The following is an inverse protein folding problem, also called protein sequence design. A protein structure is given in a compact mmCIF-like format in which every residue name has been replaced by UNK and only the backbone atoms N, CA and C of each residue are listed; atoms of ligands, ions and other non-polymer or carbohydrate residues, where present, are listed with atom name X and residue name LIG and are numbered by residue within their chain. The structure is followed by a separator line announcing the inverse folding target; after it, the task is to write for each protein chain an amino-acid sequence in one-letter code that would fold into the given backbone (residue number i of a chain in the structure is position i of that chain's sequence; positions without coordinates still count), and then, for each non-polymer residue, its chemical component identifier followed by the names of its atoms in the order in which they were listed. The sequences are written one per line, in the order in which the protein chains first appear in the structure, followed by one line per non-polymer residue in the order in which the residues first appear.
data_IF_072682255591
#
_entry.id   IF_072682255591
#
_cell.length_a   1.000
_cell.length_b   1.000
_cell.length_c   1.000
_cell.angle_alpha   90.00
_cell.angle_beta   90.00
_cell.angle_gamma   90.00
#
_symmetry.space_group_name_H-M   'P 1'
#
loop_
_entity.id
_entity.type
_entity.pdbx_description
1 polymer ?
#
# COMPACT_ATOMS: atom_id res chain seq x y z
N UNK A 1 -20.16 -34.23 -2.89
CA UNK A 1 -18.79 -33.81 -3.18
C UNK A 1 -17.86 -34.47 -3.03
N UNK A 2 -16.73 -34.57 -2.95
CA UNK A 2 -15.37 -34.90 -2.68
C UNK A 2 -14.76 -34.42 -2.49
N UNK A 3 -13.57 -34.59 -1.65
CA UNK A 3 -12.44 -33.98 -1.38
C UNK A 3 -11.80 -33.44 -2.52
N UNK A 4 -11.74 -34.16 -3.53
CA UNK A 4 -10.82 -33.36 -4.63
C UNK A 4 -11.64 -31.90 -5.08
N UNK A 5 -12.87 -31.60 -4.61
CA UNK A 5 -13.43 -30.36 -5.42
C UNK A 5 -13.18 -29.41 -4.54
N UNK A 6 -12.66 -29.59 -2.94
CA UNK A 6 -12.34 -28.66 -2.12
C UNK A 6 -11.13 -28.12 -2.43
N UNK A 7 -10.16 -29.42 -3.20
CA UNK A 7 -8.69 -29.12 -3.32
C UNK A 7 -8.73 -28.11 -4.14
N UNK A 8 -9.66 -28.84 -5.37
CA UNK A 8 -9.52 -27.85 -6.64
C UNK A 8 -10.22 -26.15 -6.50
N UNK A 9 -11.07 -26.09 -5.34
CA UNK A 9 -11.55 -24.49 -4.91
C UNK A 9 -10.15 -23.50 -4.38
N UNK A 10 -9.59 -24.37 -3.50
CA UNK A 10 -8.66 -23.84 -2.70
C UNK A 10 -7.01 -23.74 -3.19
N UNK A 11 -6.96 -24.25 -4.92
CA UNK A 11 -5.89 -24.34 -5.67
C UNK A 11 -6.37 -23.00 -6.38
N UNK A 12 -8.03 -22.98 -6.58
CA UNK A 12 -8.01 -21.69 -7.41
C UNK A 12 -7.96 -19.95 -6.56
N UNK A 13 -8.65 -20.58 -5.67
CA UNK A 13 -8.16 -19.30 -4.74
C UNK A 13 -7.11 -18.79 -4.47
N UNK A 14 -6.00 -19.62 -4.51
CA UNK A 14 -4.60 -19.45 -4.63
C UNK A 14 -3.97 -18.93 -5.58
N UNK A 15 -4.95 -19.13 -7.19
CA UNK A 15 -4.34 -18.32 -7.72
C UNK A 15 -4.88 -17.08 -8.09
N UNK A 16 -5.97 -17.22 -7.66
CA UNK A 16 -6.94 -15.73 -7.99
C UNK A 16 -6.02 -14.41 -6.86
N UNK A 17 -5.81 -14.80 -5.33
CA UNK A 17 -4.65 -14.44 -4.54
C UNK A 17 -3.29 -13.66 -5.10
N UNK A 18 -2.60 -14.98 -5.93
CA UNK A 18 -1.65 -14.80 -6.75
C UNK A 18 -1.39 -13.43 -7.78
N UNK A 19 -2.76 -13.92 -8.61
CA UNK A 19 -3.17 -12.97 -9.77
C UNK A 19 -3.30 -11.14 -9.36
N UNK A 20 -4.16 -11.10 -7.52
CA UNK A 20 -4.31 -9.62 -7.11
C UNK A 20 -2.96 -9.37 -6.45
N UNK A 21 -2.29 -10.56 -6.18
CA UNK A 21 -0.49 -9.51 -5.44
C UNK A 21 -0.15 -9.46 -6.36
N UNK A 22 -0.01 -9.98 -7.70
CA UNK A 22 1.01 -9.73 -9.06
C UNK A 22 0.65 -8.11 -9.52
N UNK A 23 -1.26 -8.14 -9.41
CA UNK A 23 -1.43 -6.71 -9.98
C UNK A 23 -1.54 -5.34 -8.94
N UNK A 24 -1.75 -5.76 -7.44
CA UNK A 24 -1.01 -4.61 -6.60
C UNK A 24 0.06 -4.40 -6.84
N UNK A 25 1.20 -5.76 -6.81
CA UNK A 25 2.83 -5.30 -7.19
C UNK A 25 3.25 -4.05 -7.82
N UNK A 26 2.34 -4.02 -9.22
CA UNK A 26 1.82 -3.21 -10.11
C UNK A 26 2.14 -1.49 -10.00
N UNK A 27 1.15 -1.35 -8.46
CA UNK A 27 0.33 -0.12 -8.06
C UNK A 27 1.76 0.58 -7.44
N UNK A 28 1.64 1.47 -7.62
CA UNK A 28 2.53 2.98 -7.44
C UNK A 28 1.53 4.01 -6.44
N UNK A 29 1.72 4.04 -4.83
CA UNK A 29 1.09 4.79 -3.76
C UNK A 29 1.46 5.32 -2.76
N UNK A 30 1.62 6.75 -3.12
CA UNK A 30 2.15 7.92 -2.38
C UNK A 30 1.44 8.16 -1.30
N UNK A 31 2.78 8.87 -0.37
CA UNK A 31 2.28 9.64 0.77
C UNK A 31 2.93 10.51 0.82
N UNK A 32 2.51 12.15 1.62
CA UNK A 32 3.17 13.44 1.71
C UNK A 32 2.94 13.95 3.06
N UNK A 33 3.97 14.29 3.96
CA UNK A 33 3.65 15.34 5.12
C UNK A 33 3.50 16.25 4.51
N UNK A 34 3.01 17.66 5.25
CA UNK A 34 2.54 18.95 4.93
C UNK A 34 3.77 19.72 4.28
N UNK A 35 3.50 20.07 3.41
CA UNK A 35 4.69 21.04 2.70
C UNK A 35 5.67 19.92 1.90
N UNK A 36 5.12 18.58 1.41
CA UNK A 36 5.97 17.90 0.81
C UNK A 36 7.56 17.30 1.64
N UNK A 37 7.74 17.98 2.81
CA UNK A 37 8.67 18.06 3.41
C UNK A 37 9.39 16.05 3.89
N UNK A 38 8.51 15.03 4.07
CA UNK A 38 8.61 13.46 3.61
C UNK A 38 7.64 12.69 2.75
N UNK A 39 8.06 12.07 1.97
CA UNK A 39 7.65 11.15 0.73
C UNK A 39 7.96 10.22 1.07
N UNK A 40 6.86 8.94 0.81
CA UNK A 40 6.97 7.24 1.22
C UNK A 40 6.13 7.24 0.24
N UNK A 41 6.65 6.10 -0.71
CA UNK A 41 6.21 5.72 -1.87
C UNK A 41 6.70 3.55 -1.66
N UNK A 42 4.85 3.12 -1.86
CA UNK A 42 5.01 1.97 -1.49
C UNK A 42 4.63 1.33 -2.73
N UNK A 43 4.38 -0.06 -3.30
CA UNK A 43 3.17 -0.56 -3.75
C UNK A 43 2.02 -0.72 -3.31
N UNK A 44 1.35 -1.49 -4.27
CA UNK A 44 -0.09 -1.76 -3.81
C UNK A 44 -0.38 -2.96 -2.48
N UNK A 45 0.89 -3.77 -2.40
CA UNK A 45 1.19 -5.00 -1.40
C UNK A 45 2.02 -4.25 -0.34
N UNK A 46 1.81 -3.11 0.14
CA UNK A 46 2.59 -1.95 0.76
C UNK A 46 4.08 -2.67 1.06
N UNK A 47 4.76 -2.91 0.30
CA UNK A 47 6.34 -2.96 0.13
C UNK A 47 6.93 -1.31 0.00
N UNK A 48 7.36 -0.96 0.60
CA UNK A 48 7.90 0.52 0.82
C UNK A 48 9.54 0.23 0.20
N UNK A 49 8.98 1.24 -1.21
CA UNK A 49 10.17 1.39 -2.34
C UNK A 49 10.90 2.84 -2.21
N UNK A 50 10.69 3.87 -1.45
CA UNK A 50 11.60 5.28 -1.32
C UNK A 50 10.52 5.32 0.10
N UNK A 51 11.51 6.10 0.33
CA UNK A 51 11.13 6.94 1.75
C UNK A 51 12.47 8.75 1.45
N UNK A 52 11.83 10.12 1.20
CA UNK A 52 12.28 11.06 0.38
C UNK A 52 12.38 11.66 1.93
N UNK A 53 13.66 12.35 2.16
CA UNK A 53 13.49 13.39 3.54
C UNK A 53 13.95 14.56 3.07
N UNK A 54 13.93 15.49 2.53
CA UNK A 54 13.86 17.38 2.89
C UNK A 54 15.09 17.88 4.00
N UNK A 55 15.73 18.05 3.08
CA UNK A 55 17.27 18.73 4.12
C UNK A 55 16.49 19.78 5.28
N UNK A 56 15.22 20.48 4.96
CA UNK A 56 15.11 21.47 5.88
C UNK A 56 14.45 20.82 7.32
N UNK A 57 14.00 19.43 7.19
CA UNK A 57 13.79 18.80 8.75
C UNK A 57 14.75 17.54 9.18
N UNK A 58 15.76 17.28 8.14
CA UNK A 58 16.31 16.49 8.32
C UNK A 58 17.23 16.01 9.94
N UNK A 59 17.69 17.56 9.83
CA UNK A 59 18.28 17.86 11.37
C UNK A 59 17.57 17.73 12.54
N UNK A 60 16.36 17.65 12.76
CA UNK A 60 15.52 17.75 13.52
C UNK A 60 14.55 16.69 14.25
N UNK A 61 14.72 15.76 14.95
CA UNK A 61 14.26 14.12 15.11
C UNK A 61 13.10 14.86 15.27
N UNK A 62 12.08 15.98 16.23
CA UNK A 62 10.62 16.03 16.27
C UNK A 62 9.80 16.24 15.40
N UNK A 63 11.09 17.22 14.38
CA UNK A 63 10.05 17.34 12.82
C UNK A 63 10.19 16.10 12.13
N UNK A 64 11.27 15.55 12.33
CA UNK A 64 11.05 14.15 11.21
C UNK A 64 10.14 13.55 11.96
N UNK A 65 9.92 13.35 13.03
CA UNK A 65 8.87 12.08 13.41
C UNK A 65 7.43 12.33 13.33
N UNK A 66 7.06 13.69 13.52
CA UNK A 66 5.93 14.38 13.31
C UNK A 66 5.35 14.23 11.68
N UNK A 67 6.86 14.32 10.61
CA UNK A 67 6.60 14.27 9.32
C UNK A 67 6.01 12.82 8.68
N UNK A 68 7.04 11.93 9.60
CA UNK A 68 6.92 10.69 9.12
C UNK A 68 5.66 10.16 9.09
N UNK A 69 4.66 10.39 10.51
CA UNK A 69 3.73 10.11 10.85
C UNK A 69 2.31 10.59 9.89
N UNK A 70 2.51 12.33 9.67
CA UNK A 70 1.44 12.64 8.55
C UNK A 70 2.35 12.02 7.15
N UNK A 71 2.89 11.82 6.75
CA UNK A 71 3.36 11.28 5.38
C UNK A 71 2.66 9.57 5.63
N UNK A 72 2.86 9.05 6.45
CA UNK A 72 2.23 7.89 6.36
C UNK A 72 0.72 7.31 7.03
N UNK A 73 -0.18 8.82 7.51
CA UNK A 73 -1.67 9.09 7.51
C UNK A 73 -1.76 8.69 5.94
N UNK A 74 -1.13 9.98 5.23
CA UNK A 74 -1.32 10.21 3.80
C UNK A 74 -1.27 8.65 2.86
N UNK A 75 -0.36 8.18 3.24
CA UNK A 75 -0.05 6.27 2.45
C UNK A 75 -1.01 6.06 2.27
N UNK A 76 -1.53 5.70 3.50
CA UNK A 76 -2.46 4.72 4.05
C UNK A 76 -3.48 5.15 3.31
N UNK A 77 -4.23 6.08 3.30
CA UNK A 77 -5.16 6.94 2.92
C UNK A 77 -5.51 6.84 1.08
N UNK A 78 -4.45 7.13 0.65
CA UNK A 78 -4.48 7.08 -0.75
C UNK A 78 -4.54 5.34 -1.32
N UNK A 79 -3.85 4.73 -0.01
CA UNK A 79 -4.13 2.82 -0.30
C UNK A 79 -5.15 2.87 -0.41
N UNK A 80 -5.63 3.08 0.42
CA UNK A 80 -7.14 2.85 0.58
C UNK A 80 -7.81 3.87 -0.28
N UNK A 81 -7.58 4.37 -0.98
CA UNK A 81 -8.77 5.01 -2.05
C UNK A 81 -8.29 3.99 -3.20
N UNK A 82 -6.79 3.71 -3.45
CA UNK A 82 -6.41 2.95 -4.53
C UNK A 82 -7.26 1.23 -4.42
N UNK A 83 -7.37 0.46 -3.15
CA UNK A 83 -7.76 -0.74 -3.40
C UNK A 83 -9.51 -0.66 -3.76
N UNK A 84 -10.23 0.54 -3.14
CA UNK A 84 -11.56 0.87 -3.44
C UNK A 84 -12.16 1.07 -4.61
N UNK A 85 -11.09 1.80 -5.26
CA UNK A 85 -11.05 2.24 -7.11
C UNK A 85 -10.99 0.61 -7.83
N UNK A 86 -10.03 -0.19 -7.31
CA UNK A 86 -9.67 -1.66 -7.91
C UNK A 86 -10.90 -2.53 -7.72
N UNK A 87 -10.92 -2.74 -6.44
CA UNK A 87 -11.89 -3.89 -5.73
C UNK A 87 -13.04 -3.29 -4.90
N UNK A 88 -13.27 -2.08 -5.47
CA UNK A 88 -14.55 -1.37 -4.42
C UNK A 88 -16.07 -2.82 -4.92
N UNK A 89 -16.23 -2.99 -6.20
CA UNK A 89 -17.19 -4.00 -5.87
C UNK A 89 -17.13 -5.34 -5.39
N UNK A 90 -16.05 -5.76 -5.24
CA UNK A 90 -16.22 -7.19 -4.39
C UNK A 90 -15.75 -6.57 -2.77
N UNK A 91 -15.34 -5.74 -2.37
CA UNK A 91 -15.98 -5.02 -1.20
C UNK A 91 -17.33 -4.56 -0.56
N UNK A 92 -17.96 -4.72 -1.67
CA UNK A 92 -19.67 -4.68 -0.90
C UNK A 92 -20.76 -5.75 -0.87
#
# INVERSE_FOLDING_TARGET
MGIFDKLKDVNEMRKQAKQIELQLANETVSGSSSGGKIKITMDGNQAIKSVEVDAAVAGDKSEVARHIRSALEDLFKHHKKMLQSKFGNMMQ
#
